data_IF_352407906943
#
_entry.id   IF_352407906943
#
_cell.length_a   1.000
_cell.length_b   1.000
_cell.length_c   1.000
_cell.angle_alpha   90.00
_cell.angle_beta   90.00
_cell.angle_gamma   90.00
#
_symmetry.space_group_name_H-M   'P 1'
#
loop_
_entity.id
_entity.type
_entity.pdbx_description
1 polymer ?
#
# COMPACT_ATOMS: atom_id res chain seq x y z
N UNK A 1 -26.04 7.28 -16.18
CA UNK A 1 -24.96 7.91 -15.23
C UNK A 1 -25.18 7.28 -13.70
N UNK A 2 -26.76 6.88 -13.53
CA UNK A 2 -26.97 5.97 -12.72
C UNK A 2 -26.31 4.71 -12.55
N UNK A 3 -26.09 4.09 -13.37
CA UNK A 3 -25.43 2.66 -13.26
C UNK A 3 -23.75 3.01 -12.75
N UNK A 4 -22.94 4.16 -13.62
CA UNK A 4 -21.52 4.35 -12.77
C UNK A 4 -21.53 4.68 -11.51
N UNK A 5 -22.31 5.81 -10.87
CA UNK A 5 -22.59 6.05 -9.53
C UNK A 5 -23.01 4.54 -9.01
N UNK A 6 -23.84 3.63 -9.04
CA UNK A 6 -23.94 2.21 -8.54
C UNK A 6 -22.87 1.72 -8.11
N UNK A 7 -21.83 1.51 -9.58
CA UNK A 7 -20.50 0.62 -9.72
C UNK A 7 -19.84 0.90 -8.91
N UNK A 8 -19.55 2.37 -8.86
CA UNK A 8 -18.33 3.05 -8.22
C UNK A 8 -18.71 3.42 -6.15
N UNK A 9 -20.28 3.21 -5.88
CA UNK A 9 -20.84 2.97 -4.35
C UNK A 9 -20.43 1.48 -4.29
N UNK A 10 -20.49 0.24 -5.17
CA UNK A 10 -20.10 -0.71 -5.01
C UNK A 10 -18.79 -1.42 -4.90
N UNK A 11 -17.75 -0.27 -5.66
CA UNK A 11 -16.65 -0.79 -5.49
C UNK A 11 -16.29 0.28 -4.20
N UNK A 12 -16.72 1.09 -3.61
CA UNK A 12 -16.17 1.49 -2.13
C UNK A 12 -16.68 0.48 -1.42
N UNK A 13 -17.60 -0.06 -1.43
CA UNK A 13 -18.69 -0.77 -0.19
C UNK A 13 -17.73 -2.36 -0.73
N UNK A 14 -17.59 -2.94 -1.34
CA UNK A 14 -16.76 -3.56 -1.53
C UNK A 14 -15.22 -3.69 -0.58
N UNK A 15 -14.44 -2.64 -1.41
CA UNK A 15 -13.20 -2.12 -0.91
C UNK A 15 -13.38 -2.13 0.48
N UNK A 16 -14.09 -1.18 1.54
CA UNK A 16 -14.77 -1.08 2.25
C UNK A 16 -14.71 -2.21 3.55
N UNK A 17 -15.50 -3.16 2.98
CA UNK A 17 -16.23 -4.51 3.79
C UNK A 17 -15.07 -5.34 3.53
N UNK A 18 -14.35 -5.31 2.60
CA UNK A 18 -13.13 -6.24 2.73
C UNK A 18 -11.75 -5.90 3.66
N UNK A 19 -11.23 -4.25 3.97
CA UNK A 19 -10.77 -4.20 4.70
C UNK A 19 -11.63 -4.34 6.66
N UNK A 20 -12.74 -3.48 6.73
CA UNK A 20 -13.50 -3.85 7.56
C UNK A 20 -13.38 -5.26 8.42
N UNK A 21 -13.72 -5.79 7.49
CA UNK A 21 -14.63 -7.90 7.93
C UNK A 21 -12.84 -7.99 8.16
N UNK A 22 -11.90 -7.91 7.54
CA UNK A 22 -10.43 -8.62 7.40
C UNK A 22 -9.69 -8.15 8.79
N UNK A 23 -10.27 -7.00 8.85
CA UNK A 23 -9.70 -6.85 10.43
C UNK A 23 -10.12 -6.59 11.41
N UNK A 24 -11.82 -6.99 11.37
CA UNK A 24 -12.72 -7.27 12.72
C UNK A 24 -12.19 -8.25 13.54
N UNK A 25 -11.72 -9.67 13.20
CA UNK A 25 -11.58 -10.61 13.77
C UNK A 25 -9.82 -10.41 14.02
N UNK A 26 -8.45 -9.61 13.97
CA UNK A 26 -7.63 -9.26 14.54
C UNK A 26 -7.78 -8.48 15.14
N UNK A 27 -8.70 -7.18 15.09
CA UNK A 27 -8.72 -6.48 16.35
C UNK A 27 -9.27 -6.84 17.31
N UNK A 28 -10.11 -7.54 17.40
CA UNK A 28 -10.96 -8.29 18.39
C UNK A 28 -9.54 -9.32 19.24
N UNK A 29 -9.25 -9.77 18.91
CA UNK A 29 -7.57 -10.83 19.13
C UNK A 29 -6.40 -10.15 19.80
N UNK A 30 -6.56 -8.81 19.02
CA UNK A 30 -5.37 -8.13 19.78
C UNK A 30 -6.51 -7.20 21.24
N UNK A 31 -7.71 -6.73 21.17
CA UNK A 31 -8.30 -6.57 22.59
C UNK A 31 -8.34 -7.82 23.20
N UNK A 32 -8.87 -9.04 23.00
CA UNK A 32 -8.78 -10.17 23.86
C UNK A 32 -7.21 -10.60 24.06
N UNK A 33 -6.24 -10.38 23.43
CA UNK A 33 -4.60 -10.33 24.10
C UNK A 33 -4.18 -9.62 25.39
N UNK A 34 -4.84 -8.64 25.23
CA UNK A 34 -4.38 -7.25 26.15
C UNK A 34 -5.22 -7.83 27.46
N UNK A 35 -6.69 -7.80 26.99
CA UNK A 35 -7.57 -8.23 28.22
C UNK A 35 -7.51 -9.53 28.87
N UNK A 36 -7.55 -10.55 28.72
CA UNK A 36 -7.39 -11.91 29.04
C UNK A 36 -5.96 -12.19 29.93
N UNK A 37 -5.18 -12.05 29.99
CA UNK A 37 -4.00 -11.91 31.09
C UNK A 37 -4.25 -10.91 32.06
N UNK A 38 -4.65 -9.55 32.12
CA UNK A 38 -4.86 -8.50 33.28
C UNK A 38 -6.31 -9.20 33.83
N UNK A 39 -7.33 -10.48 33.24
CA UNK A 39 -8.34 -10.91 34.16
C UNK A 39 -8.30 -11.33 35.89
N UNK A 40 -6.91 -12.53 35.62
CA UNK A 40 -6.48 -12.30 37.07
C UNK A 40 -6.25 -11.46 37.92
N UNK A 41 -6.00 -10.22 37.68
CA UNK A 41 -5.03 -8.76 38.73
C UNK A 41 -7.01 -8.26 39.10
N UNK A 42 -8.10 -8.85 37.88
CA UNK A 42 -9.23 -8.49 39.08
C UNK A 42 -9.72 -9.20 39.93
N UNK A 43 -9.39 -10.35 40.15
CA UNK A 43 -9.64 -11.59 41.33
C UNK A 43 -9.19 -11.15 42.66
N UNK A 44 -7.32 -10.93 42.05
CA UNK A 44 -6.42 -10.72 43.18
C UNK A 44 -6.25 -9.20 43.67
N UNK A 45 -6.00 -8.35 43.16
CA UNK A 45 -5.99 -6.97 43.56
C UNK A 45 -7.06 -6.04 42.94
N UNK A 46 -8.48 -6.33 42.89
CA UNK A 46 -9.17 -5.44 42.66
C UNK A 46 -9.61 -4.80 41.22
N UNK A 47 -10.81 -4.48 40.94
CA UNK A 47 -11.05 -3.65 39.61
C UNK A 47 -10.23 -2.42 38.89
N UNK A 48 -9.32 -1.73 40.37
CA UNK A 48 -8.81 -0.69 40.33
C UNK A 48 -7.55 -1.38 39.78
N UNK A 49 -7.09 -2.66 39.76
CA UNK A 49 -5.64 -2.92 39.29
C UNK A 49 -5.66 -3.33 38.24
N UNK A 50 -6.91 -4.35 37.65
CA UNK A 50 -7.18 -4.15 36.03
C UNK A 50 -7.22 -3.31 35.45
N UNK A 51 -7.91 -2.10 35.94
CA UNK A 51 -8.03 -0.85 34.89
C UNK A 51 -6.35 -0.34 34.75
N UNK A 52 -5.84 -0.53 35.76
CA UNK A 52 -4.96 0.13 35.83
C UNK A 52 -3.66 -0.55 34.34
N UNK A 53 -3.82 -1.97 34.64
CA UNK A 53 -2.95 -2.85 33.98
C UNK A 53 -3.52 -2.56 32.09
N UNK A 54 -5.37 -2.17 32.02
CA UNK A 54 -5.43 -2.07 30.60
C UNK A 54 -5.42 -1.06 29.93
N UNK A 55 -5.85 0.00 30.69
CA UNK A 55 -6.23 0.89 30.06
C UNK A 55 -4.79 1.61 29.49
N UNK A 56 -3.69 1.73 29.78
CA UNK A 56 -2.03 2.19 29.47
C UNK A 56 -2.00 1.12 28.09
N UNK A 57 -2.46 0.30 28.40
CA UNK A 57 -1.76 -0.80 26.75
C UNK A 57 -2.44 -0.46 26.25
N UNK A 58 -4.19 -0.41 25.98
CA UNK A 58 -5.13 0.18 25.41
C UNK A 58 -5.03 1.48 24.48
N UNK A 59 -4.03 2.35 25.64
CA UNK A 59 -4.16 3.69 25.15
C UNK A 59 -2.72 4.10 23.93
N UNK A 60 -1.32 2.68 24.29
CA UNK A 60 -0.69 2.47 23.79
C UNK A 60 -0.92 2.15 22.36
N UNK A 61 -1.72 1.53 22.43
CA UNK A 61 -2.36 0.50 20.85
C UNK A 61 -2.57 1.48 19.71
N UNK A 62 -4.04 2.07 20.67
CA UNK A 62 -4.79 2.99 19.80
C UNK A 62 -3.57 4.81 19.44
N UNK A 63 -2.82 4.84 20.50
CA UNK A 63 -2.09 6.17 20.28
C UNK A 63 -1.07 5.44 18.92
N UNK A 64 -0.34 4.39 18.98
CA UNK A 64 0.64 4.19 17.81
C UNK A 64 -0.27 4.14 16.75
N UNK A 65 -1.49 3.09 16.48
CA UNK A 65 -2.07 3.27 15.56
C UNK A 65 -2.68 4.87 15.22
N UNK A 66 -3.34 5.63 15.86
CA UNK A 66 -3.26 6.97 15.45
C UNK A 66 -2.10 8.00 15.01
N UNK A 67 -1.20 7.44 15.68
CA UNK A 67 0.69 7.79 14.77
C UNK A 67 0.77 7.44 13.59
N UNK A 68 0.33 6.11 13.26
CA UNK A 68 0.71 5.81 11.96
C UNK A 68 -0.49 6.05 11.07
N UNK A 69 -1.99 6.26 11.44
CA UNK A 69 -2.91 7.07 10.92
C UNK A 69 -2.76 8.73 10.42
N UNK A 70 -2.00 9.10 11.61
CA UNK A 70 -1.84 10.71 11.64
C UNK A 70 -0.92 10.83 10.63
N UNK A 71 0.70 10.14 10.95
CA UNK A 71 1.89 10.28 9.88
C UNK A 71 1.21 9.91 8.84
N UNK A 72 0.31 9.02 7.85
CA UNK A 72 0.10 8.08 6.61
C UNK A 72 -0.78 9.72 6.09
N UNK A 73 -1.66 10.68 6.95
CA UNK A 73 -2.42 11.69 6.33
C UNK A 73 -1.49 12.83 6.22
N UNK A 74 -0.38 12.73 7.02
CA UNK A 74 0.05 14.17 6.87
C UNK A 74 1.62 14.10 6.03
N UNK A 75 1.63 13.16 5.48
CA UNK A 75 2.47 12.64 4.16
C UNK A 75 2.10 13.00 2.87
N UNK A 76 1.40 14.43 2.76
CA UNK A 76 1.02 15.02 1.46
C UNK A 76 2.69 15.81 1.22
N UNK A 77 2.49 16.18 -0.29
CA UNK A 77 3.61 16.34 -0.67
C UNK A 77 5.13 17.17 -0.73
N UNK A 78 4.46 18.05 0.30
CA UNK A 78 5.12 19.35 0.88
C UNK A 78 5.52 19.62 2.20
N UNK A 79 6.70 18.30 2.64
CA UNK A 79 6.87 18.50 3.78
C UNK A 79 8.52 17.42 3.69
N UNK A 80 9.45 17.97 4.03
CA UNK A 80 10.71 17.36 4.39
C UNK A 80 10.52 16.15 4.85
N UNK A 81 10.03 15.60 6.18
CA UNK A 81 9.15 14.67 6.76
C UNK A 81 8.84 12.96 5.70
N UNK A 82 7.81 13.89 4.61
CA UNK A 82 7.95 12.77 3.32
C UNK A 82 9.22 12.06 2.66
N UNK A 83 10.17 12.94 2.31
CA UNK A 83 10.91 11.95 1.90
C UNK A 83 11.77 11.33 2.73
N UNK A 84 11.47 10.82 3.64
CA UNK A 84 12.39 9.94 4.78
C UNK A 84 11.29 8.77 5.13
N UNK A 85 10.07 9.61 5.20
CA UNK A 85 8.83 8.38 5.40
C UNK A 85 8.69 7.81 4.14
N UNK A 86 8.43 8.20 3.09
CA UNK A 86 8.07 7.85 1.50
C UNK A 86 9.29 7.11 1.25
N UNK A 87 10.76 7.11 1.90
CA UNK A 87 11.58 6.26 1.82
C UNK A 87 11.44 4.88 2.32
N UNK A 88 10.66 4.85 3.71
CA UNK A 88 10.51 3.90 4.94
C UNK A 88 9.36 3.19 4.55
N UNK A 89 8.37 3.71 4.28
CA UNK A 89 7.16 3.05 3.47
C UNK A 89 7.57 2.36 1.75
N UNK A 90 8.11 3.39 1.12
CA UNK A 90 8.26 2.86 -0.07
C UNK A 90 9.92 1.53 -0.07
N UNK A 91 10.00 1.27 1.09
CA UNK A 91 11.58 0.39 1.47
C UNK A 91 10.34 -1.01 1.73
N UNK A 92 8.92 -0.87 1.81
CA UNK A 92 8.62 -2.38 2.24
C UNK A 92 8.21 -2.34 0.81
N UNK A 93 8.93 -3.57 0.00
CA UNK A 93 8.73 -4.13 -1.10
C UNK A 93 7.38 -4.28 -1.64
N UNK A 94 6.58 -4.90 -0.86
CA UNK A 94 5.12 -4.31 -1.41
C UNK A 94 4.39 -2.67 -2.17
N UNK A 95 4.51 -2.32 -0.92
CA UNK A 95 4.00 -1.18 -0.91
C UNK A 95 4.87 -0.44 -2.32
N UNK A 96 5.56 -0.37 -2.11
CA UNK A 96 6.92 0.16 -3.16
C UNK A 96 6.71 0.09 -4.55
N UNK A 97 6.11 -1.70 -5.10
CA UNK A 97 5.53 -2.07 -6.17
C UNK A 97 4.14 -1.34 -6.45
N UNK A 98 3.45 -1.45 -5.45
CA UNK A 98 1.94 -0.76 -5.88
C UNK A 98 1.78 0.75 -6.25
N UNK A 99 2.35 1.45 -5.51
CA UNK A 99 3.06 3.04 -5.50
C UNK A 99 3.52 3.19 -7.09
N UNK A 100 4.32 2.33 -7.23
CA UNK A 100 5.43 2.09 -9.20
C UNK A 100 4.04 1.63 -9.93
N UNK A 101 3.38 0.51 -9.91
CA UNK A 101 2.29 0.51 -10.59
C UNK A 101 0.85 1.27 -10.86
N UNK A 102 0.23 2.57 -9.51
CA UNK A 102 -0.33 3.09 -9.59
C UNK A 102 0.36 4.17 -10.48
N UNK A 103 1.21 4.86 -10.13
CA UNK A 103 2.02 5.73 -10.93
C UNK A 103 1.92 5.44 -12.80
N UNK A 104 2.49 4.57 -12.83
CA UNK A 104 2.45 3.48 -13.96
C UNK A 104 1.54 3.77 -14.68
N UNK A 105 -0.11 3.40 -13.93
CA UNK A 105 -1.31 3.49 -14.51
C UNK A 105 -1.82 4.89 -14.59
N UNK A 106 -1.54 5.86 -14.02
CA UNK A 106 -1.80 6.90 -13.83
C UNK A 106 -1.40 7.71 -15.35
N UNK A 107 0.10 7.44 -15.85
CA UNK A 107 0.17 7.83 -16.75
C UNK A 107 0.31 7.03 -18.10
N UNK A 108 -0.35 6.04 -18.10
CA UNK A 108 -0.83 5.00 -19.12
C UNK A 108 -2.11 5.46 -19.49
N UNK A 109 -3.09 6.23 -18.43
CA UNK A 109 -4.17 6.84 -18.33
C UNK A 109 -4.51 7.61 -18.91
N UNK A 110 -3.83 9.04 -18.78
CA UNK A 110 -3.24 10.05 -19.13
C UNK A 110 -2.92 9.92 -20.68
N UNK A 111 -1.96 9.01 -20.99
CA UNK A 111 -1.32 9.32 -22.71
C UNK A 111 -2.12 8.82 -23.56
N UNK A 112 -2.92 7.56 -23.03
CA UNK A 112 -4.21 7.27 -24.18
C UNK A 112 -5.29 8.71 -24.48
N UNK A 113 -5.48 9.24 -23.19
CA UNK A 113 -6.50 10.22 -23.20
C UNK A 113 -6.06 10.99 -24.33
N UNK A 114 -4.44 11.53 -24.20
CA UNK A 114 -4.06 12.23 -25.24
C UNK A 114 -3.60 12.11 -26.48
N UNK A 115 -3.44 10.66 -26.26
CA UNK A 115 -3.00 10.27 -28.41
C UNK A 115 -4.15 9.57 -29.08
N UNK A 116 -5.21 9.74 -28.32
CA UNK A 116 -7.09 9.45 -28.53
C UNK A 116 -7.37 10.93 -28.55
N UNK A 117 -6.90 11.81 -28.44
CA UNK A 117 -7.18 13.69 -28.78
C UNK A 117 -6.52 13.70 -29.93
N UNK A 118 -5.26 13.29 -30.46
CA UNK A 118 -4.87 13.56 -31.85
C UNK A 118 -3.31 14.73 -31.21
N UNK A 119 -2.86 14.17 -29.70
CA UNK A 119 -1.75 15.25 -29.46
C UNK A 119 -0.76 14.44 -30.13
N UNK A 120 0.59 14.93 -30.47
CA UNK A 120 1.66 14.42 -30.95
C UNK A 120 1.87 13.58 -29.81
N UNK A 121 2.71 12.19 -30.04
CA UNK A 121 3.10 11.31 -29.65
C UNK A 121 3.82 11.97 -28.16
N UNK A 122 4.51 12.54 -28.78
CA UNK A 122 6.00 13.57 -27.93
C UNK A 122 5.35 14.21 -26.89
N UNK A 123 4.70 15.21 -27.10
CA UNK A 123 3.94 16.09 -26.54
C UNK A 123 2.85 15.45 -25.40
N UNK A 124 2.16 14.23 -25.81
CA UNK A 124 1.33 13.31 -24.92
C UNK A 124 2.26 12.50 -24.24
N UNK A 125 3.31 12.30 -24.57
CA UNK A 125 4.09 11.54 -23.35
C UNK A 125 4.75 12.34 -22.04
N UNK A 126 5.06 13.35 -22.43
CA UNK A 126 5.90 14.20 -21.88
C UNK A 126 4.18 14.90 -20.90
N UNK A 127 3.48 15.61 -21.24
CA UNK A 127 2.39 15.81 -20.41
C UNK A 127 1.86 14.75 -19.47
N UNK A 128 1.34 13.01 -20.40
CA UNK A 128 1.40 12.02 -19.16
C UNK A 128 2.79 12.07 -18.15
N UNK A 129 3.51 11.80 -18.50
CA UNK A 129 4.77 12.04 -17.61
C UNK A 129 4.34 12.48 -15.98
N UNK A 130 3.86 14.26 -16.11
CA UNK A 130 4.16 14.88 -14.97
C UNK A 130 2.84 14.15 -14.12
N UNK A 131 1.73 13.38 -14.83
CA UNK A 131 0.85 12.69 -13.41
C UNK A 131 1.19 11.72 -13.02
N UNK A 132 2.10 11.05 -12.96
CA UNK A 132 3.00 10.18 -12.60
C UNK A 132 2.83 9.79 -10.95
N UNK A 133 2.75 11.29 -10.21
CA UNK A 133 3.69 11.50 -8.95
C UNK A 133 4.87 11.09 -7.97
N UNK A 134 5.15 10.05 -9.08
CA UNK A 134 6.66 9.84 -8.78
C UNK A 134 7.43 10.41 -9.58
N UNK A 135 8.69 11.11 -8.60
CA UNK A 135 9.38 11.77 -9.12
C UNK A 135 10.79 11.06 -9.82
N UNK A 136 11.14 10.24 -9.26
CA UNK A 136 12.13 9.52 -10.21
C UNK A 136 11.31 8.72 -11.37
N UNK A 137 10.35 8.44 -11.46
CA UNK A 137 9.57 7.58 -12.31
C UNK A 137 9.72 8.62 -13.69
N UNK A 138 9.45 9.79 -13.20
CA UNK A 138 8.52 11.06 -14.08
C UNK A 138 10.00 11.53 -14.50
N UNK A 139 10.83 11.56 -13.88
CA UNK A 139 12.43 11.75 -14.76
C UNK A 139 12.81 11.16 -15.50
N UNK A 140 12.71 9.20 -15.82
CA UNK A 140 13.12 8.78 -16.14
C UNK A 140 12.05 8.83 -17.57
N UNK A 141 10.65 8.66 -17.56
CA UNK A 141 9.99 8.72 -18.42
C UNK A 141 9.98 10.23 -19.42
N UNK A 142 10.70 11.27 -18.92
CA UNK A 142 11.20 12.44 -19.52
C UNK A 142 12.62 12.09 -20.18
N UNK A 143 13.28 11.39 -19.55
CA UNK A 143 14.44 10.84 -20.51
C UNK A 143 13.71 10.04 -22.00
N UNK A 144 13.20 8.91 -21.59
CA UNK A 144 12.23 8.45 -23.29
C UNK A 144 11.52 9.39 -24.09
N UNK A 145 11.08 10.54 -23.88
CA UNK A 145 10.72 11.82 -24.29
C UNK A 145 12.13 12.36 -24.88
N UNK A 146 13.49 12.32 -25.05
CA UNK A 146 14.59 13.09 -25.75
C UNK A 146 14.74 11.80 -26.41
N UNK A 147 14.56 10.02 -26.52
CA UNK A 147 15.02 9.70 -27.26
C UNK A 147 13.94 9.25 -28.63
N UNK A 148 12.74 9.61 -28.08
CA UNK A 148 11.72 10.37 -29.42
C UNK A 148 11.59 11.77 -29.74
N UNK A 149 12.24 12.87 -29.41
CA UNK A 149 13.40 13.25 -30.16
C UNK A 149 14.09 13.38 -31.16
N UNK A 150 14.62 12.14 -31.06
CA UNK A 150 15.80 11.62 -31.45
C UNK A 150 15.21 10.56 -32.99
N UNK A 151 14.15 10.95 -34.06
CA UNK A 151 13.07 10.00 -34.16
C UNK A 151 12.84 8.52 -33.93
N UNK A 152 13.49 8.12 -32.52
CA UNK A 152 13.23 6.83 -32.73
C UNK A 152 11.65 6.52 -31.96
N UNK A 153 11.03 4.91 -32.45
CA UNK A 153 9.72 4.83 -32.51
C UNK A 153 9.68 4.97 -31.06
N UNK A 154 8.09 4.85 -30.60
CA UNK A 154 7.63 4.50 -29.09
C UNK A 154 8.20 3.51 -28.31
N UNK A 155 8.04 2.15 -29.65
CA UNK A 155 8.58 1.06 -28.62
C UNK A 155 10.07 1.07 -28.82
N UNK A 156 11.05 1.87 -29.31
CA UNK A 156 12.66 1.86 -28.85
C UNK A 156 12.38 2.44 -27.43
N UNK A 157 11.65 4.07 -27.07
CA UNK A 157 11.97 4.87 -26.48
C UNK A 157 11.63 4.09 -25.20
N UNK A 158 10.86 3.48 -25.51
CA UNK A 158 10.38 2.41 -24.10
C UNK A 158 10.63 1.36 -23.60
N UNK A 159 11.43 0.91 -24.38
CA UNK A 159 12.56 -0.47 -24.48
C UNK A 159 13.14 -0.32 -23.26
N UNK A 160 14.10 0.73 -23.30
CA UNK A 160 15.03 1.12 -22.62
C UNK A 160 14.50 1.53 -20.99
N UNK A 161 13.29 1.78 -20.91
CA UNK A 161 12.35 2.32 -19.52
C UNK A 161 12.53 1.39 -18.49
N UNK A 162 13.32 1.72 -17.45
CA UNK A 162 13.64 0.08 -16.26
C UNK A 162 12.07 0.51 -15.61
N UNK A 163 11.35 1.06 -15.54
CA UNK A 163 9.89 0.85 -14.95
C UNK A 163 9.06 0.63 -16.08
N UNK A 164 9.04 0.46 -16.90
CA UNK A 164 7.93 -0.27 -17.71
C UNK A 164 8.56 -1.90 -17.82
N UNK A 165 7.64 -2.34 -16.79
CA UNK A 165 7.26 -4.58 -17.59
C UNK A 165 7.59 -4.71 -18.45
N UNK A 166 8.74 -6.05 -18.43
CA UNK A 166 9.25 -6.74 -20.01
C UNK A 166 7.37 -6.56 -21.23
N UNK A 167 6.24 -7.02 -20.54
CA UNK A 167 4.73 -7.91 -20.90
C UNK A 167 4.46 -6.42 -21.33
N UNK A 168 5.00 -5.29 -20.65
CA UNK A 168 4.09 -3.54 -21.24
C UNK A 168 4.83 -3.67 -22.50
N UNK A 169 5.98 -3.77 -22.89
CA UNK A 169 6.71 -3.76 -23.80
C UNK A 169 6.60 -4.44 -24.96
N UNK A 170 6.49 -5.24 -24.92
CA UNK A 170 5.80 -6.30 -25.25
C UNK A 170 4.77 -6.12 -26.32
N UNK A 171 3.52 -5.51 -25.47
CA UNK A 171 2.61 -5.01 -25.78
C UNK A 171 2.66 -3.73 -26.79
N UNK A 172 3.52 -2.97 -26.46
CA UNK A 172 3.43 -1.90 -27.30
C UNK A 172 4.22 -1.71 -28.13
N UNK A 173 5.31 -2.99 -28.25
CA UNK A 173 5.76 -3.08 -29.28
C UNK A 173 4.88 -3.93 -30.84
N UNK A 174 4.01 -5.23 -30.67
CA UNK A 174 3.13 -5.25 -31.18
C UNK A 174 2.03 -4.59 -31.55
N UNK A 175 1.29 -3.20 -30.99
CA UNK A 175 0.95 -2.48 -31.04
C UNK A 175 1.48 -1.50 -32.07
N UNK A 176 2.84 -1.28 -32.28
CA UNK A 176 3.11 -0.27 -33.08
C UNK A 176 3.82 -1.07 -34.53
N UNK A 177 4.33 -2.22 -34.18
CA UNK A 177 4.24 -3.03 -35.52
C UNK A 177 2.52 -3.40 -36.25
N UNK A 178 1.79 -3.89 -35.83
CA UNK A 178 0.66 -3.87 -36.05
C UNK A 178 -0.20 -2.78 -36.42
N UNK A 179 0.11 -1.01 -36.25
CA UNK A 179 -0.53 0.00 -36.47
C UNK A 179 -1.84 -0.25 -35.20
N UNK A 180 -2.19 -0.92 -34.83
CA UNK A 180 -3.55 -0.85 -33.84
C UNK A 180 -2.86 0.01 -31.95
N UNK A 181 -2.31 0.46 -32.38
CA UNK A 181 -1.94 1.36 -30.95
C UNK A 181 -2.99 1.87 -29.90
N UNK A 182 -4.06 2.57 -30.33
CA UNK A 182 -5.31 2.48 -29.85
C UNK A 182 -5.71 1.10 -29.13
N UNK A 183 -6.37 -0.01 -30.20
CA UNK A 183 -6.40 -1.01 -29.16
C UNK A 183 -5.41 -1.53 -28.09
N UNK A 184 -3.81 -1.53 -28.53
CA UNK A 184 -3.21 -2.26 -27.96
C UNK A 184 -2.97 -1.53 -26.09
N UNK A 185 -2.77 -0.11 -26.39
CA UNK A 185 -2.82 1.08 -25.18
C UNK A 185 -3.89 0.74 -24.14
N UNK A 186 -5.15 0.28 -24.62
CA UNK A 186 -6.75 0.15 -23.88
C UNK A 186 -5.98 -1.42 -23.72
N UNK A 187 -5.72 -1.94 -23.72
CA UNK A 187 -4.47 -3.48 -23.49
C UNK A 187 -4.27 -3.33 -22.11
N UNK A 188 -3.39 -2.92 -22.31
CA UNK A 188 -2.49 -2.72 -21.32
C UNK A 188 -2.86 -1.65 -19.90
N UNK A 189 -3.60 -0.81 -20.25
CA UNK A 189 -4.16 -0.53 -18.82
C UNK A 189 -5.02 -1.41 -18.47
N UNK A 190 -5.98 -2.52 -18.87
CA UNK A 190 -6.54 -3.19 -18.30
C UNK A 190 -5.57 -4.18 -17.90
N UNK A 191 -4.45 -4.63 -18.27
CA UNK A 191 -3.44 -5.60 -17.65
C UNK A 191 -3.32 -5.15 -16.51
N UNK A 192 -2.55 -3.46 -16.62
CA UNK A 192 -2.52 -2.84 -15.20
C UNK A 192 -2.92 -2.36 -14.63
N UNK A 193 -4.52 -2.63 -14.53
CA UNK A 193 -5.49 -2.22 -13.45
C UNK A 193 -5.72 -4.05 -12.49
N UNK A 194 -5.63 -4.74 -13.37
CA UNK A 194 -5.87 -6.24 -12.55
C UNK A 194 -4.04 -6.51 -12.31
N UNK A 195 -3.50 -5.96 -12.31
CA UNK A 195 -1.91 -6.43 -11.76
C UNK A 195 -2.07 -5.12 -10.30
N UNK A 196 -2.40 -3.66 -10.54
CA UNK A 196 -2.37 -3.36 -9.50
C UNK A 196 -3.85 -3.49 -8.31
N UNK A 197 -5.13 -4.12 -8.62
CA UNK A 197 -6.05 -4.54 -8.04
C UNK A 197 -5.70 -6.08 -7.21
N UNK A 198 -4.61 -7.18 -7.64
CA UNK A 198 -3.88 -8.31 -7.41
C UNK A 198 -3.01 -7.88 -6.42
N UNK A 199 -2.10 -6.74 -6.86
CA UNK A 199 -1.25 -6.20 -5.57
C UNK A 199 -1.83 -5.53 -4.57
N UNK A 200 -2.94 -4.90 -4.39
CA UNK A 200 -3.60 -4.41 -3.78
C UNK A 200 -3.94 -5.38 -2.64
N UNK A 201 -4.95 -6.44 -3.13
CA UNK A 201 -5.19 -7.70 -2.74
C UNK A 201 -4.40 -8.31 -1.77
N UNK A 202 -3.44 -8.25 -2.44
CA UNK A 202 -2.26 -9.15 -1.81
C UNK A 202 -2.05 -8.45 -0.01
N UNK A 203 -1.59 -6.84 -0.28
CA UNK A 203 -1.53 -5.79 0.17
C UNK A 203 -2.66 -6.03 1.48
N UNK A 204 -3.52 -6.09 1.45
CA UNK A 204 -5.20 -6.40 2.50
C UNK A 204 -5.10 -7.47 2.79
N UNK A 205 -4.42 -9.10 2.30
CA UNK A 205 -4.20 -10.12 3.05
C UNK A 205 -3.03 -10.40 3.95
N UNK A 206 -2.04 -9.64 3.64
CA UNK A 206 -0.95 -9.57 4.81
C UNK A 206 -1.34 -8.69 5.83
N UNK A 207 -2.06 -7.26 6.23
CA UNK A 207 -2.29 -6.36 7.24
C UNK A 207 -3.06 -7.51 8.93
N UNK A 208 -3.83 -8.76 8.24
CA UNK A 208 -3.81 -9.62 9.38
C UNK A 208 -2.58 -10.07 9.93
N UNK A 209 -1.84 -10.96 9.30
CA UNK A 209 -0.59 -11.66 9.74
C UNK A 209 0.30 -11.08 9.82
N UNK A 210 0.37 -9.34 10.16
CA UNK A 210 1.16 -8.34 10.69
C UNK A 210 0.94 -8.79 11.88
N UNK A 211 -0.81 -8.59 12.19
CA UNK A 211 -1.64 -8.11 13.53
C UNK A 211 -1.15 -9.83 14.38
N UNK A 212 -1.29 -10.51 13.54
CA UNK A 212 -0.84 -12.31 14.45
C UNK A 212 0.09 -11.96 14.72
N UNK A 213 1.57 -11.76 14.39
CA UNK A 213 3.08 -11.66 14.49
C UNK A 213 2.88 -10.81 15.58
N UNK A 214 2.28 -9.75 15.91
CA UNK A 214 2.49 -8.96 17.09
C UNK A 214 1.82 -9.65 18.31
N UNK A 215 0.53 -10.28 17.84
CA UNK A 215 -0.05 -10.64 19.00
C UNK A 215 0.98 -11.71 19.95
N UNK A 216 1.42 -12.92 18.86
CA UNK A 216 2.28 -13.98 19.15
C UNK A 216 3.62 -13.25 19.93
N UNK A 217 4.14 -12.28 19.70
CA UNK A 217 4.60 -11.79 20.04
C UNK A 217 4.91 -11.38 21.74
N UNK A 218 3.41 -10.45 21.63
CA UNK A 218 3.19 -9.83 22.97
C UNK A 218 2.52 -10.97 24.17
N UNK A 219 2.14 -12.17 23.61
CA UNK A 219 1.55 -12.88 24.55
C UNK A 219 2.81 -13.76 24.95
N UNK A 220 3.95 -13.87 24.00
CA UNK A 220 5.34 -14.68 24.45
C UNK A 220 5.92 -13.95 25.72
N UNK A 221 5.77 -12.67 25.32
CA UNK A 221 6.29 -11.07 26.05
C UNK A 221 5.28 -11.49 27.54
N UNK A 222 4.15 -11.94 27.23
CA UNK A 222 3.32 -11.59 28.98
C UNK A 222 3.55 -13.31 29.44
N UNK A 223 3.80 -14.06 28.85
CA UNK A 223 4.51 -16.02 29.65
C UNK A 223 5.73 -16.15 30.27
N UNK A 224 6.68 -15.11 29.41
CA UNK A 224 7.91 -14.85 29.89
C UNK A 224 7.99 -13.78 31.14
N UNK A 225 7.35 -12.90 31.22
CA UNK A 225 7.31 -12.14 32.32
C UNK A 225 6.80 -12.74 33.55
N UNK A 226 5.19 -13.46 33.15
CA UNK A 226 4.33 -14.52 34.58
C UNK A 226 5.88 -15.18 35.01
N UNK A 227 6.66 -16.12 34.28
CA UNK A 227 7.32 -17.06 34.64
C UNK A 227 8.55 -16.46 35.20
N UNK A 228 8.96 -15.42 34.94
CA UNK A 228 10.25 -14.92 35.34
C UNK A 228 9.62 -14.27 37.69
N UNK A 229 8.30 -13.73 36.96
CA UNK A 229 7.74 -13.02 38.60
C UNK A 229 7.41 -14.56 38.94
N UNK A 230 6.90 -15.45 38.58
CA UNK A 230 6.94 -16.57 39.90
C UNK A 230 8.11 -17.26 39.88
N UNK A 231 9.52 -17.47 39.55
CA UNK A 231 10.36 -17.78 39.68
C UNK A 231 11.05 -17.58 41.17
N UNK A 232 11.05 -15.88 40.71
CA UNK A 232 11.34 -14.46 41.67
C UNK A 232 10.57 -14.76 43.17
N UNK A 233 9.48 -14.82 42.94
CA UNK A 233 8.71 -15.06 44.34
C UNK A 233 9.09 -16.98 44.97
N UNK A 234 8.97 -17.48 44.16
CA UNK A 234 9.64 -19.22 44.38
C UNK A 234 11.34 -18.64 45.33
N UNK A 235 11.70 -18.36 45.27
CA UNK A 235 13.45 -17.86 45.37
C UNK A 235 13.44 -17.39 46.21
N UNK A 236 12.53 -16.36 46.75
CA UNK A 236 12.45 -15.44 47.71
C UNK A 236 11.99 -15.89 49.02
N UNK A 237 11.38 -17.44 49.06
CA UNK A 237 10.78 -18.04 50.26
C UNK A 237 11.23 -18.99 50.56
N UNK A 238 12.79 -18.90 49.68
CA UNK A 238 13.81 -20.26 50.05
C UNK A 238 15.16 -20.00 51.08
#
# INVERSE_FOLDING_TARGET
>A
MLNRLGDYFDFIHRARSRIINGLVYPAFLLHAAIIIPAVPLLFTKGFGAFLAATLPALAILYGLAAAVVFLARKSGPASAFSARFNRVVLAIPVVGSLARKLALLRFLQAFVCLYTAGIEVREAVELAARTMGNAAMEEEMLHSVVLLRNSATISEAFAENPFLPPVLRDMIRVGAVSGKMDETLTSVIGYLQEDVDNTTAKLVSLLPVIVYLLVAVYIGYVIISFYLGYLNQVMTEL
#
